data_IF_610054725133
#
_entry.id   IF_610054725133
#
_cell.length_a   1.000
_cell.length_b   1.000
_cell.length_c   1.000
_cell.angle_alpha   90.00
_cell.angle_beta   90.00
_cell.angle_gamma   90.00
#
_symmetry.space_group_name_H-M   'P 1'
#
loop_
_entity.id
_entity.type
_entity.pdbx_description
1 polymer ?
#
# COMPACT_ATOMS: atom_id res chain seq x y z
N UNK A 1 -19.70 -18.53 -13.72
CA UNK A 1 -18.87 -17.60 -12.42
C UNK A 1 -19.63 -16.48 -12.24
N UNK A 2 -19.87 -16.75 -11.15
CA UNK A 2 -20.24 -15.17 -10.96
C UNK A 2 -18.88 -14.14 -10.22
N UNK A 3 -18.61 -13.20 -10.78
CA UNK A 3 -17.86 -12.22 -10.96
C UNK A 3 -17.29 -11.59 -9.31
N UNK A 4 -16.83 -11.68 -8.78
CA UNK A 4 -16.53 -11.26 -7.23
C UNK A 4 -16.29 -9.92 -7.37
N UNK A 5 -17.84 -9.10 -6.84
CA UNK A 5 -17.84 -7.84 -6.38
C UNK A 5 -17.38 -7.53 -5.36
N UNK A 6 -16.38 -7.09 -4.98
CA UNK A 6 -15.73 -6.26 -3.58
C UNK A 6 -16.70 -4.89 -2.75
N UNK A 7 -17.13 -3.89 -3.49
CA UNK A 7 -17.34 -2.80 -2.78
C UNK A 7 -17.71 -1.58 -3.91
N UNK A 8 -18.68 -0.63 -4.14
CA UNK A 8 -18.89 -0.02 -4.90
C UNK A 8 -18.15 1.51 -4.94
N UNK A 9 -18.00 1.79 -6.37
CA UNK A 9 -17.07 3.20 -5.97
C UNK A 9 -18.15 4.10 -5.86
N UNK A 10 -17.69 5.94 -5.31
CA UNK A 10 -18.16 6.89 -5.31
C UNK A 10 -19.32 7.38 -6.37
N UNK A 11 -18.80 6.86 -7.61
CA UNK A 11 -19.36 7.44 -8.58
C UNK A 11 -20.36 6.18 -9.39
N UNK A 12 -20.82 5.28 -8.12
CA UNK A 12 -21.67 3.98 -8.47
C UNK A 12 -21.01 3.01 -9.13
N UNK A 13 -19.78 2.75 -9.94
CA UNK A 13 -19.13 1.69 -10.58
C UNK A 13 -18.82 0.61 -9.67
N UNK A 14 -19.22 -1.18 -9.82
CA UNK A 14 -18.84 -2.13 -8.71
C UNK A 14 -17.54 -2.17 -9.29
N UNK A 15 -16.52 -2.53 -8.26
CA UNK A 15 -15.01 -2.91 -7.95
C UNK A 15 -15.01 -4.53 -8.01
N UNK A 16 -14.62 -4.40 -9.46
CA UNK A 16 -14.88 -5.86 -9.52
C UNK A 16 -13.37 -6.79 -9.20
N UNK A 17 -13.40 -7.77 -9.36
CA UNK A 17 -11.95 -8.24 -9.54
C UNK A 17 -10.95 -7.97 -10.95
N UNK A 18 -11.89 -7.84 -12.10
CA UNK A 18 -11.07 -7.56 -13.06
C UNK A 18 -10.71 -6.10 -13.01
N UNK A 19 -11.73 -5.04 -12.63
CA UNK A 19 -11.51 -3.80 -12.56
C UNK A 19 -10.30 -3.38 -11.93
N UNK A 20 -9.99 -4.18 -10.72
CA UNK A 20 -8.54 -4.04 -9.66
C UNK A 20 -7.53 -4.60 -10.66
N UNK A 21 -7.49 -5.88 -11.06
CA UNK A 21 -6.41 -6.07 -12.22
C UNK A 21 -5.66 -5.06 -13.28
N UNK A 22 -7.01 -4.48 -13.90
CA UNK A 22 -7.06 -3.33 -14.79
C UNK A 22 -6.18 -2.06 -14.23
N UNK A 23 -6.63 -1.54 -13.18
CA UNK A 23 -6.10 -0.66 -12.46
C UNK A 23 -4.37 -0.63 -12.25
N UNK A 24 -4.15 -2.41 -11.33
CA UNK A 24 -3.18 -2.68 -11.38
C UNK A 24 -2.14 -2.21 -12.01
N UNK A 25 -2.36 -3.37 -13.83
CA UNK A 25 -1.16 -3.42 -14.83
C UNK A 25 -1.53 -1.45 -15.31
N UNK A 26 -2.20 -0.80 -15.52
CA UNK A 26 -2.72 0.86 -15.96
C UNK A 26 -1.49 1.20 -15.14
N UNK A 27 -1.13 1.22 -13.75
CA UNK A 27 -0.06 1.70 -13.04
C UNK A 27 1.33 1.09 -12.93
N UNK A 28 1.47 -0.49 -13.42
CA UNK A 28 2.66 -0.81 -13.31
C UNK A 28 3.17 -0.04 -14.83
N UNK A 29 2.53 -0.44 -16.16
CA UNK A 29 2.83 0.37 -17.22
C UNK A 29 2.83 1.91 -17.24
N UNK A 30 2.19 3.04 -16.33
CA UNK A 30 2.34 4.18 -16.38
C UNK A 30 3.83 4.21 -15.72
N UNK A 31 4.45 3.44 -14.83
CA UNK A 31 5.94 3.14 -14.07
C UNK A 31 6.66 2.91 -15.19
N UNK A 32 6.47 2.45 -16.03
CA UNK A 32 7.45 1.83 -17.15
C UNK A 32 7.10 2.51 -18.07
N UNK A 33 6.60 3.46 -18.35
CA UNK A 33 6.41 4.65 -19.83
C UNK A 33 7.25 6.10 -18.83
N UNK A 34 7.85 5.56 -17.52
CA UNK A 34 8.35 7.10 -16.62
C UNK A 34 6.93 8.45 -16.71
N UNK A 35 6.11 8.33 -16.83
CA UNK A 35 4.79 9.14 -16.13
C UNK A 35 5.07 9.41 -15.02
N UNK A 36 5.46 8.81 -14.03
CA UNK A 36 5.96 8.90 -12.57
C UNK A 36 7.45 8.86 -12.46
N UNK A 37 7.49 10.42 -11.57
CA UNK A 37 8.58 10.56 -11.08
C UNK A 37 9.10 9.85 -10.06
N UNK A 38 10.30 9.02 -9.63
CA UNK A 38 10.73 8.78 -8.07
C UNK A 38 10.88 9.89 -6.99
N UNK A 39 10.12 9.79 -6.43
CA UNK A 39 10.12 10.57 -4.90
C UNK A 39 11.28 9.84 -4.55
N UNK A 40 12.26 10.62 -3.78
CA UNK A 40 13.21 10.60 -3.24
C UNK A 40 12.56 10.40 -2.04
N UNK A 41 12.44 8.81 -1.74
CA UNK A 41 12.20 8.17 -0.03
C UNK A 41 13.04 9.29 1.24
N UNK A 42 12.17 10.10 1.90
CA UNK A 42 12.87 11.20 2.81
C UNK A 42 13.35 10.21 3.98
N UNK A 43 13.18 8.78 3.94
CA UNK A 43 13.58 7.65 4.90
C UNK A 43 14.57 7.33 3.91
N UNK A 44 15.05 7.41 2.87
CA UNK A 44 15.83 6.36 2.38
C UNK A 44 17.59 6.42 2.80
N UNK A 45 17.79 7.62 3.79
CA UNK A 45 18.98 7.78 4.68
C UNK A 45 19.32 7.21 5.43
N UNK A 46 17.76 6.49 6.50
CA UNK A 46 17.64 5.96 7.68
C UNK A 46 17.79 4.70 7.56
N UNK A 47 18.88 4.69 7.93
CA UNK A 47 19.54 2.85 8.31
C UNK A 47 18.09 2.07 8.95
N UNK A 48 17.41 1.09 8.18
CA UNK A 48 16.84 0.00 9.39
C UNK A 48 17.28 0.18 10.62
N UNK A 49 16.86 0.34 11.90
CA UNK A 49 17.86 -0.40 12.79
C UNK A 49 16.84 -0.89 13.34
N UNK A 50 17.80 -2.40 13.54
CA UNK A 50 17.48 -3.59 13.77
C UNK A 50 16.98 -3.20 15.49
N UNK A 51 15.60 -3.54 15.77
CA UNK A 51 15.28 -3.52 17.18
C UNK A 51 14.79 -5.09 17.30
N UNK A 52 15.56 -4.64 18.41
CA UNK A 52 15.10 -5.95 19.05
C UNK A 52 14.20 -6.19 20.14
N UNK A 53 13.71 -8.06 20.11
CA UNK A 53 12.09 -7.96 20.35
C UNK A 53 11.44 -7.70 21.83
N UNK A 54 12.83 -7.40 22.46
CA UNK A 54 12.45 -6.78 23.82
C UNK A 54 11.81 -5.42 23.50
N UNK A 55 12.51 -4.50 22.64
CA UNK A 55 12.74 -3.12 22.38
C UNK A 55 11.21 -3.03 21.95
N UNK A 56 10.63 -3.86 20.79
CA UNK A 56 9.57 -3.44 20.01
C UNK A 56 8.45 -4.02 21.05
N UNK A 57 8.37 -4.87 22.05
CA UNK A 57 7.43 -5.23 23.03
C UNK A 57 7.15 -3.92 24.07
N UNK A 58 7.83 -3.18 24.36
CA UNK A 58 7.80 -1.63 25.34
C UNK A 58 7.48 -1.05 24.78
N UNK A 59 7.54 -0.64 23.25
CA UNK A 59 6.72 0.14 22.69
C UNK A 59 5.36 -0.16 22.23
N UNK A 60 5.00 -1.58 22.15
CA UNK A 60 3.45 -1.19 21.79
C UNK A 60 3.06 -2.04 23.37
N UNK A 61 3.51 -1.69 24.52
CA UNK A 61 2.92 -1.51 25.86
C UNK A 61 2.84 -0.27 26.10
N UNK A 62 3.36 0.76 25.47
CA UNK A 62 3.47 2.21 25.49
C UNK A 62 2.38 2.41 24.89
N UNK A 63 2.29 2.37 23.90
CA UNK A 63 1.15 2.60 23.10
C UNK A 63 -0.36 1.88 23.13
N UNK A 64 -0.39 0.97 23.74
CA UNK A 64 -1.39 0.18 24.23
C UNK A 64 -2.02 0.80 25.69
N UNK A 65 -1.10 1.62 26.49
CA UNK A 65 -1.57 2.13 28.00
C UNK A 65 -1.64 3.68 27.09
N UNK A 66 -1.83 4.30 26.25
CA UNK A 66 -2.03 5.20 25.78
C UNK A 66 -3.54 5.55 25.48
#
# INVERSE_FOLDING_TARGET
>A
MLEKTFETLDDGTPLTEKLVKKMVLDVYSALEKGAYRPIKNPHGKIKPIKITNQKLRSRLEKIASE
#
